data_IF_920421454192
#
_entry.id   IF_920421454192
#
_cell.length_a   1.000
_cell.length_b   1.000
_cell.length_c   1.000
_cell.angle_alpha   90.00
_cell.angle_beta   90.00
_cell.angle_gamma   90.00
#
_symmetry.space_group_name_H-M   'P 1'
#
loop_
_entity.id
_entity.type
_entity.pdbx_description
1 polymer ?
#
# COMPACT_ATOMS: atom_id res chain seq x y z
N UNK A 1 1.46 13.05 24.89
CA UNK A 1 1.42 14.05 23.66
C UNK A 1 1.82 13.60 22.84
N UNK A 2 3.42 13.14 22.48
CA UNK A 2 3.98 12.41 21.02
C UNK A 2 3.29 11.14 20.66
N UNK A 3 3.08 10.35 21.51
CA UNK A 3 2.35 9.23 21.42
C UNK A 3 1.05 9.30 20.53
N UNK A 4 0.48 10.18 20.76
CA UNK A 4 -0.91 10.32 20.37
C UNK A 4 -0.88 11.27 18.87
N UNK A 5 0.55 12.19 18.84
CA UNK A 5 0.50 13.01 17.37
C UNK A 5 1.00 11.72 16.19
N UNK A 6 2.11 10.58 17.02
CA UNK A 6 2.05 9.34 15.79
C UNK A 6 1.02 8.68 15.85
N UNK A 7 0.66 8.34 16.37
CA UNK A 7 -1.33 7.34 16.27
C UNK A 7 -1.85 8.17 15.41
N UNK A 8 -2.21 9.59 15.40
CA UNK A 8 -2.86 10.69 14.54
C UNK A 8 -1.95 10.44 12.78
N UNK A 9 -1.07 10.45 12.98
CA UNK A 9 0.09 11.26 11.70
C UNK A 9 -0.52 8.94 11.14
N UNK A 10 -0.05 8.08 11.55
CA UNK A 10 -0.20 7.07 11.42
C UNK A 10 -1.66 6.68 10.58
N UNK A 11 -3.03 7.11 11.01
CA UNK A 11 -3.82 7.26 10.72
C UNK A 11 -4.33 7.63 9.68
N UNK A 12 -3.59 9.14 9.47
CA UNK A 12 -3.71 9.62 8.33
C UNK A 12 -3.41 9.36 6.88
N UNK A 13 -2.29 8.79 7.35
CA UNK A 13 -0.99 8.01 6.22
C UNK A 13 -1.68 7.12 5.45
N UNK A 14 -2.60 6.26 6.46
CA UNK A 14 -3.92 4.80 6.05
C UNK A 14 -4.32 5.49 4.94
N UNK A 15 -5.57 6.47 5.96
CA UNK A 15 -6.40 6.77 4.83
C UNK A 15 -6.62 7.66 3.97
N UNK A 16 -5.04 8.55 4.17
CA UNK A 16 -4.93 8.90 2.41
C UNK A 16 -4.27 8.18 1.35
N UNK A 17 -3.34 7.09 1.97
CA UNK A 17 -3.48 6.00 0.88
C UNK A 17 -4.52 4.95 0.29
N UNK A 18 -5.76 4.80 1.17
CA UNK A 18 -7.00 3.94 0.76
C UNK A 18 -7.38 5.21 -0.16
N UNK A 19 -7.35 6.17 -0.20
CA UNK A 19 -8.06 7.25 -0.75
C UNK A 19 -8.03 7.20 -2.10
N UNK A 20 -6.47 7.20 -2.14
CA UNK A 20 -5.49 7.47 -3.33
C UNK A 20 -5.16 6.17 -4.20
N UNK A 21 -5.54 4.66 -3.43
CA UNK A 21 -5.23 3.64 -3.84
C UNK A 21 -6.64 3.73 -4.98
N UNK A 22 -8.06 4.19 -4.15
CA UNK A 22 -9.21 3.76 -5.16
C UNK A 22 -9.48 5.00 -6.24
N UNK A 23 -8.88 6.02 -5.84
CA UNK A 23 -8.49 6.98 -7.43
C UNK A 23 -7.89 6.65 -8.52
N UNK A 24 -7.00 5.92 -7.81
CA UNK A 24 -5.87 4.94 -9.23
C UNK A 24 -6.42 4.36 -9.59
N UNK A 25 -6.71 2.96 -9.03
CA UNK A 25 -7.74 2.21 -9.72
C UNK A 25 -8.99 2.58 -10.76
N UNK A 26 -9.52 3.51 -10.70
CA UNK A 26 -10.41 4.02 -11.86
C UNK A 26 -9.71 4.46 -13.06
N UNK A 27 -8.43 4.80 -12.89
CA UNK A 27 -8.13 5.42 -14.29
C UNK A 27 -7.02 4.17 -14.83
N UNK A 28 -6.37 3.02 -13.94
CA UNK A 28 -4.88 2.37 -13.96
C UNK A 28 -5.26 1.34 -13.40
N UNK A 29 -5.14 0.28 -13.86
CA UNK A 29 -5.23 -1.43 -13.38
C UNK A 29 -3.90 -2.11 -13.10
N UNK A 30 -2.79 -1.24 -12.50
CA UNK A 30 -1.50 -1.95 -12.61
C UNK A 30 -0.88 -3.56 -11.53
N UNK A 31 -0.49 -3.78 -12.65
CA UNK A 31 -0.95 -5.88 -12.21
C UNK A 31 -0.04 -5.44 -10.87
N UNK A 32 -1.03 -6.19 -9.40
CA UNK A 32 -0.67 -6.35 -8.13
C UNK A 32 1.04 -6.66 -7.94
N UNK A 33 1.46 -7.75 -8.67
CA UNK A 33 2.59 -8.12 -8.48
C UNK A 33 3.74 -7.60 -9.02
N UNK A 34 3.54 -6.52 -9.86
CA UNK A 34 4.73 -5.41 -10.21
C UNK A 34 4.26 -4.43 -8.73
N UNK A 35 3.32 -4.08 -8.58
CA UNK A 35 3.38 -2.91 -7.41
C UNK A 35 3.97 -3.79 -6.49
N UNK A 36 3.64 -4.90 -6.13
CA UNK A 36 4.79 -5.61 -5.06
C UNK A 36 6.31 -5.83 -4.78
N UNK A 37 6.89 -5.89 -6.14
CA UNK A 37 8.26 -5.76 -6.36
C UNK A 37 8.78 -4.37 -6.09
N UNK A 38 7.88 -3.33 -6.87
CA UNK A 38 8.20 -1.97 -6.94
C UNK A 38 8.60 -1.30 -5.16
N UNK A 39 7.75 -2.06 -4.47
CA UNK A 39 7.75 -1.94 -3.22
C UNK A 39 9.11 -1.50 -2.89
N UNK A 40 9.71 -2.53 -2.30
CA UNK A 40 10.85 -2.70 -1.51
C UNK A 40 11.88 -1.91 -2.65
N UNK A 41 11.74 -2.15 -3.54
CA UNK A 41 12.86 -1.75 -4.75
C UNK A 41 12.43 -0.35 -4.70
N UNK A 42 11.65 0.86 -4.31
CA UNK A 42 11.81 2.22 -3.92
C UNK A 42 12.86 2.41 -2.55
N UNK A 43 12.94 1.80 -1.92
CA UNK A 43 13.63 2.06 -1.00
C UNK A 43 14.93 0.95 -0.67
N UNK A 44 15.26 0.59 -1.28
CA UNK A 44 16.63 -0.54 -1.78
C UNK A 44 17.85 0.51 -2.93
N UNK A 45 16.60 0.57 -4.10
CA UNK A 45 17.71 1.73 -4.65
C UNK A 45 18.42 2.94 -4.15
N UNK A 46 17.76 3.63 -3.51
CA UNK A 46 17.87 5.07 -2.88
C UNK A 46 19.56 4.45 -1.85
N UNK A 47 19.37 3.50 -0.57
CA UNK A 47 19.62 3.04 0.11
C UNK A 47 21.29 2.27 -0.87
N UNK A 48 21.10 1.76 -1.73
CA UNK A 48 22.59 1.45 -2.45
C UNK A 48 23.47 2.28 -3.23
N UNK A 49 22.70 3.41 -3.69
CA UNK A 49 22.76 4.36 -4.95
C UNK A 49 23.14 5.48 -4.45
N UNK A 50 22.66 5.91 -3.25
CA UNK A 50 22.60 7.42 -2.74
C UNK A 50 22.74 7.68 -0.99
N UNK A 51 23.30 6.80 -0.14
CA UNK A 51 23.36 6.55 1.15
C UNK A 51 23.86 7.86 1.67
N UNK A 52 23.88 9.11 1.40
CA UNK A 52 23.53 10.69 1.48
C UNK A 52 22.49 11.35 1.29
N UNK A 53 21.38 10.62 1.08
CA UNK A 53 20.06 11.11 1.28
C UNK A 53 19.78 12.39 1.96
N UNK A 54 19.00 13.18 1.85
CA UNK A 54 18.67 14.11 2.93
C UNK A 54 17.37 13.68 3.54
N UNK A 55 17.40 13.65 4.78
CA UNK A 55 16.05 13.24 5.42
C UNK A 55 15.11 13.54 4.92
N UNK A 56 14.46 14.53 4.32
CA UNK A 56 13.35 14.55 3.95
C UNK A 56 12.89 13.83 3.07
N UNK A 57 14.11 13.22 1.81
CA UNK A 57 13.61 12.84 0.98
C UNK A 57 13.45 10.95 1.53
N UNK A 58 14.31 10.80 2.29
CA UNK A 58 13.71 9.47 2.97
C UNK A 58 12.51 9.53 3.52
N UNK A 59 12.07 10.69 4.45
CA UNK A 59 10.41 10.56 4.86
C UNK A 59 9.57 10.23 3.53
N UNK A 60 9.69 11.38 2.03
CA UNK A 60 8.80 11.29 1.53
C UNK A 60 8.75 9.46 0.62
N UNK A 61 9.78 8.96 0.89
CA UNK A 61 10.04 7.56 0.10
C UNK A 61 9.32 6.36 1.07
N UNK A 62 9.44 6.52 2.06
CA UNK A 62 8.81 5.93 3.24
C UNK A 62 7.14 5.90 3.42
N UNK A 63 6.93 6.93 2.87
CA UNK A 63 5.50 7.28 2.62
C UNK A 63 5.10 6.86 1.64
N UNK A 64 6.30 7.36 0.61
CA UNK A 64 5.58 6.00 -0.98
C UNK A 64 5.66 4.91 -0.66
N UNK A 65 6.60 4.08 -0.28
CA UNK A 65 6.71 3.17 0.26
C UNK A 65 5.14 2.23 1.30
N UNK A 66 4.65 3.41 2.26
CA UNK A 66 3.38 3.03 2.65
C UNK A 66 2.48 2.83 1.53
N UNK A 67 2.38 3.85 0.74
CA UNK A 67 1.11 4.03 0.05
C UNK A 67 1.35 2.62 -1.02
N UNK A 68 2.44 1.90 -1.51
CA UNK A 68 2.36 1.14 -1.68
C UNK A 68 2.13 -0.12 -1.47
N UNK A 69 2.38 -0.02 -0.24
CA UNK A 69 1.78 -1.21 0.40
C UNK A 69 0.52 -1.62 0.86
N UNK A 70 0.05 -0.45 1.02
CA UNK A 70 -1.37 0.00 1.34
C UNK A 70 -2.21 -0.34 -0.47
N UNK A 71 -1.35 0.30 -1.03
CA UNK A 71 -2.38 -0.53 -2.66
C UNK A 71 -1.81 -1.54 -2.78
N UNK A 72 -1.08 -2.65 -2.64
CA UNK A 72 -1.04 -4.33 -2.34
C UNK A 72 -2.35 -4.82 -1.55
N UNK A 73 -2.00 -4.03 0.09
CA UNK A 73 -3.01 -5.13 0.45
C UNK A 73 -4.30 -4.43 0.35
N UNK A 74 -4.98 -3.63 -0.18
CA UNK A 74 -6.45 -3.36 -0.85
C UNK A 74 -6.91 -3.49 -2.02
N UNK A 75 -5.48 -4.14 -3.00
CA UNK A 75 -5.79 -5.17 -4.17
C UNK A 75 -5.92 -6.27 -3.84
N UNK A 76 -5.26 -7.12 -2.93
CA UNK A 76 -5.54 -8.29 -2.38
C UNK A 76 -6.68 -8.39 -1.52
N UNK A 77 -7.13 -8.01 -0.83
CA UNK A 77 -8.20 -7.74 0.01
C UNK A 77 -9.51 -7.57 -0.81
N UNK A 78 -9.77 -7.03 -2.31
CA UNK A 78 -10.52 -6.59 -3.16
C UNK A 78 -10.60 -8.40 -3.73
N UNK A 79 -9.45 -8.83 -4.40
CA UNK A 79 -9.41 -9.71 -4.69
C UNK A 79 -10.02 -11.34 -4.11
N UNK A 80 -10.00 -11.41 -2.84
CA UNK A 80 -10.45 -11.84 -2.09
C UNK A 80 -12.14 -11.92 -2.04
N UNK A 81 -12.34 -10.96 -1.95
CA UNK A 81 -13.84 -10.53 -1.88
C UNK A 81 -14.36 -10.30 -3.24
N UNK A 82 -14.08 -10.64 -3.84
CA UNK A 82 -14.40 -10.84 -5.51
C UNK A 82 -14.43 -12.64 -6.11
N UNK A 83 -13.37 -12.98 -5.16
CA UNK A 83 -13.93 -14.38 -5.72
C UNK A 83 -13.03 -15.09 -6.63
N UNK A 84 -12.00 -14.19 -7.23
CA UNK A 84 -11.12 -14.74 -7.88
C UNK A 84 -10.12 -15.07 -7.75
N UNK A 85 -9.70 -15.19 -6.45
CA UNK A 85 -8.54 -16.25 -5.71
C UNK A 85 -9.12 -16.99 -4.19
N UNK A 86 -9.19 -18.17 -4.96
CA UNK A 86 -9.81 -19.65 -4.05
C UNK A 86 -8.66 -19.15 -2.86
N UNK A 87 -9.60 -18.47 -1.78
CA UNK A 87 -9.11 -18.88 -0.19
C UNK A 87 -9.76 -20.22 -0.30
N UNK A 88 -8.87 -21.05 1.00
CA UNK A 88 -9.31 -22.37 1.64
C UNK A 88 -10.52 -22.71 2.28
N UNK A 89 -11.08 -21.03 2.80
CA UNK A 89 -12.18 -21.04 2.78
C UNK A 89 -13.39 -21.08 2.29
N UNK A 90 -14.06 -21.86 1.94
CA UNK A 90 -15.01 -21.58 1.23
C UNK A 90 -16.05 -21.31 1.77
N UNK A 91 -16.44 -20.10 2.42
CA UNK A 91 -17.63 -19.28 2.97
C UNK A 91 -18.75 -19.44 1.74
N UNK A 92 -19.69 -20.63 1.63
CA UNK A 92 -20.88 -20.57 1.40
C UNK A 92 -21.64 -19.81 2.32
N UNK A 93 -22.65 -19.12 1.74
CA UNK A 93 -23.44 -18.52 2.27
C UNK A 93 -23.07 -16.79 2.01
N UNK A 94 -23.91 -16.02 0.86
CA UNK A 94 -25.38 -16.18 0.85
C UNK A 94 -25.80 -15.44 -0.62
N UNK A 95 -26.32 -16.58 -1.06
CA UNK A 95 -27.08 -16.13 -2.33
C UNK A 95 -28.23 -15.23 -2.11
N UNK A 96 -28.74 -14.12 -2.36
CA UNK A 96 -29.59 -13.23 -2.62
C UNK A 96 -31.31 -14.39 -3.08
#
# INVERSE_FOLDING_TARGET
MTYFIFALSLLTIVLSGIWLVRQFRKRYQPNRWLVGFIGPLILILPLIFTPNLPNFLWVGLITLFCWTNIYFFETTRMLLETGKIKTGFKSSQVTK
#
